data_IF_321246958132
#
_entry.id   IF_321246958132
#
_cell.length_a   1.000
_cell.length_b   1.000
_cell.length_c   1.000
_cell.angle_alpha   90.00
_cell.angle_beta   90.00
_cell.angle_gamma   90.00
#
_symmetry.space_group_name_H-M   'P 1'
#
loop_
_entity.id
_entity.type
_entity.pdbx_description
1 polymer ?
#
# COMPACT_ATOMS: atom_id res chain seq x y z
N UNK A 1 -3.63 20.64 22.18
CA UNK A 1 -3.05 20.01 21.27
C UNK A 1 -3.80 18.90 20.59
N UNK A 2 -3.74 18.32 19.53
CA UNK A 2 -4.77 17.19 19.27
C UNK A 2 -3.80 15.93 19.52
N UNK A 3 -4.41 14.96 20.46
CA UNK A 3 -4.06 13.46 21.02
C UNK A 3 -3.69 12.32 19.88
N UNK A 4 -2.79 12.47 18.91
CA UNK A 4 -2.52 11.16 18.07
C UNK A 4 -3.09 9.76 18.74
N UNK A 5 -4.07 9.18 18.24
CA UNK A 5 -4.10 8.00 18.73
C UNK A 5 -3.75 6.99 18.16
N UNK A 6 -2.67 5.47 18.31
CA UNK A 6 -1.94 5.05 17.33
C UNK A 6 -3.66 3.84 17.18
N UNK A 7 -3.70 3.96 16.09
CA UNK A 7 -4.65 2.60 15.20
C UNK A 7 -3.48 1.79 14.78
N UNK A 8 -3.45 0.28 15.27
CA UNK A 8 -2.66 -0.64 14.50
C UNK A 8 -3.99 -1.70 13.74
N UNK A 9 -3.93 -2.12 12.65
CA UNK A 9 -4.91 -2.92 11.93
C UNK A 9 -3.93 -3.81 11.02
N UNK A 10 -4.24 -5.07 11.19
CA UNK A 10 -3.68 -5.86 10.58
C UNK A 10 -4.42 -6.28 9.42
N UNK A 11 -3.59 -6.36 8.50
CA UNK A 11 -4.33 -6.98 6.72
C UNK A 11 -3.81 -7.50 5.68
N UNK A 12 -4.30 -8.25 4.96
CA UNK A 12 -3.85 -8.92 3.89
C UNK A 12 -3.78 -8.22 2.46
N UNK A 13 -3.22 -8.09 2.14
CA UNK A 13 -3.11 -7.20 0.89
C UNK A 13 -2.94 -8.17 -0.39
N UNK A 14 -3.73 -8.27 -1.14
CA UNK A 14 -3.84 -8.74 -2.91
C UNK A 14 -3.82 -8.01 -3.88
N UNK A 15 -2.50 -7.77 -4.19
CA UNK A 15 -2.49 -6.74 -5.68
C UNK A 15 -2.03 -7.55 -7.12
N UNK A 16 -2.87 -6.82 -7.80
CA UNK A 16 -2.99 -7.65 -9.35
C UNK A 16 -2.38 -6.05 -10.14
N UNK A 17 -0.88 -6.06 -10.27
CA UNK A 17 0.06 -5.15 -10.86
C UNK A 17 0.68 -5.60 -12.18
N UNK A 18 0.72 -4.96 -13.39
CA UNK A 18 1.36 -4.96 -14.41
C UNK A 18 2.74 -4.10 -14.38
N UNK A 19 3.87 -4.75 -15.13
CA UNK A 19 4.76 -3.56 -15.01
C UNK A 19 5.58 -3.49 -16.03
N UNK A 20 6.13 -2.76 -16.78
CA UNK A 20 7.53 -2.55 -18.23
C UNK A 20 8.86 -2.26 -16.83
N UNK A 21 9.77 -2.59 -18.01
CA UNK A 21 11.14 -2.66 -17.37
C UNK A 21 12.13 -2.19 -18.61
N UNK A 22 11.73 -0.93 -18.55
CA UNK A 22 12.30 0.10 -19.49
C UNK A 22 14.27 0.15 -20.02
N UNK A 23 14.50 -0.29 -18.93
CA UNK A 23 16.12 -0.22 -19.03
C UNK A 23 16.60 -1.72 -18.28
N UNK A 24 16.76 -2.14 -18.74
CA UNK A 24 17.41 -3.62 -18.81
C UNK A 24 18.95 -3.86 -18.72
N UNK A 25 20.15 -3.96 -17.75
CA UNK A 25 21.39 -3.88 -17.98
C UNK A 25 21.50 -5.16 -17.15
N UNK A 26 23.11 -5.62 -17.32
CA UNK A 26 23.48 -6.57 -16.39
C UNK A 26 23.32 -6.39 -14.44
N UNK A 27 23.50 -4.90 -14.23
CA UNK A 27 23.97 -4.93 -13.09
C UNK A 27 22.66 -3.73 -12.72
N UNK A 28 21.54 -3.48 -13.70
CA UNK A 28 21.19 -2.45 -13.26
C UNK A 28 19.28 -2.72 -13.78
N UNK A 29 18.59 -2.45 -13.29
CA UNK A 29 16.95 -2.48 -13.90
C UNK A 29 16.14 -1.64 -13.42
N UNK A 30 15.48 -0.68 -14.47
CA UNK A 30 14.63 0.25 -14.14
C UNK A 30 13.57 -0.10 -14.57
N UNK A 31 12.26 -0.55 -13.04
CA UNK A 31 11.24 -1.14 -13.26
C UNK A 31 9.99 -0.07 -13.64
N UNK A 32 8.99 0.00 -13.96
CA UNK A 32 7.72 0.87 -13.53
C UNK A 32 6.81 0.15 -13.46
N UNK A 33 5.50 -0.01 -12.55
CA UNK A 33 4.51 -1.01 -12.02
C UNK A 33 3.40 0.16 -11.68
N UNK A 34 2.13 -0.64 -11.83
CA UNK A 34 0.98 -0.02 -11.83
C UNK A 34 -0.47 -0.84 -11.90
N UNK A 35 -1.29 -0.60 -10.96
CA UNK A 35 -2.22 -2.14 -10.67
C UNK A 35 -3.15 -1.40 -9.97
N UNK A 36 -4.14 -2.61 -9.35
CA UNK A 36 -5.26 -2.16 -8.36
C UNK A 36 -4.69 -3.20 -7.21
N UNK A 37 -4.67 -2.67 -5.74
CA UNK A 37 -4.73 -3.71 -4.57
C UNK A 37 -5.90 -3.83 -3.92
N UNK A 38 -6.37 -4.62 -3.29
CA UNK A 38 -7.19 -5.23 -2.43
C UNK A 38 -6.63 -5.38 -1.19
N UNK A 39 -7.33 -4.26 -0.29
CA UNK A 39 -6.56 -4.41 1.69
C UNK A 39 -7.85 -4.78 1.65
N UNK A 40 -7.81 -6.15 2.63
CA UNK A 40 -8.31 -7.54 3.39
C UNK A 40 -8.04 -6.70 5.16
N UNK A 41 -9.19 -5.92 5.89
CA UNK A 41 -8.74 -5.59 7.20
C UNK A 41 -9.68 -6.29 8.27
N UNK A 42 -8.44 -7.04 8.85
CA UNK A 42 -9.14 -7.93 10.00
C UNK A 42 -9.78 -6.87 10.96
N UNK A 43 -10.87 -6.35 11.60
CA UNK A 43 -11.65 -5.92 12.43
C UNK A 43 -10.45 -5.50 13.42
N UNK A 44 -10.21 -4.12 13.47
CA UNK A 44 -9.54 -3.83 14.74
C UNK A 44 -9.92 -3.27 15.42
N UNK A 45 -10.23 -3.35 17.01
CA UNK A 45 -10.65 -2.69 18.20
C UNK A 45 -9.35 -1.20 18.28
N UNK A 46 -10.02 -0.01 17.97
CA UNK A 46 -9.71 0.92 18.52
C UNK A 46 -10.23 1.45 19.62
N UNK A 47 -9.68 0.55 21.14
CA UNK A 47 -9.04 1.30 22.11
C UNK A 47 -9.55 2.70 22.68
N UNK A 48 -11.03 2.94 23.33
CA UNK A 48 -11.79 4.08 23.26
C UNK A 48 -12.70 4.56 22.28
N UNK A 49 -13.21 3.64 21.17
CA UNK A 49 -13.96 4.48 20.67
C UNK A 49 -14.76 2.78 19.74
N UNK A 50 -15.99 2.72 20.78
CA UNK A 50 -16.91 1.37 20.73
C UNK A 50 -17.88 1.60 19.19
N UNK A 51 -17.00 2.19 18.22
CA UNK A 51 -18.22 2.38 17.44
C UNK A 51 -17.77 2.60 15.81
N UNK A 52 -16.20 2.74 15.50
CA UNK A 52 -15.98 2.91 14.34
C UNK A 52 -15.64 1.67 12.93
N UNK A 53 -16.99 1.36 12.26
CA UNK A 53 -16.69 0.48 11.44
C UNK A 53 -15.76 0.38 10.69
N UNK A 54 -15.10 0.04 10.26
CA UNK A 54 -13.76 -0.50 9.24
C UNK A 54 -14.56 -1.19 7.96
N UNK A 55 -14.57 -0.40 6.88
CA UNK A 55 -14.52 -1.56 5.71
C UNK A 55 -13.35 -2.75 5.86
N UNK A 56 -13.86 -3.61 5.44
CA UNK A 56 -13.60 -5.12 5.58
C UNK A 56 -12.84 -5.54 4.34
N UNK A 57 -13.69 -4.64 3.65
CA UNK A 57 -12.26 -4.27 2.48
C UNK A 57 -12.32 -2.96 1.57
N UNK A 58 -10.90 -2.77 1.04
CA UNK A 58 -10.69 -1.28 0.40
C UNK A 58 -9.71 -1.42 -0.73
N UNK A 59 -10.26 -0.65 -2.01
CA UNK A 59 -9.54 -1.13 -3.03
C UNK A 59 -8.64 0.61 -3.37
N UNK A 60 -7.41 0.00 -3.46
CA UNK A 60 -6.97 1.27 -3.96
C UNK A 60 -6.13 0.87 -5.53
N UNK A 61 -5.84 2.13 -5.88
CA UNK A 61 -4.80 1.80 -7.00
C UNK A 61 -3.16 2.10 -6.64
N UNK A 62 -2.16 1.16 -6.92
CA UNK A 62 -0.93 1.32 -6.72
C UNK A 62 -0.19 1.77 -7.87
N UNK A 63 0.52 2.43 -8.01
CA UNK A 63 1.49 3.03 -8.75
C UNK A 63 3.24 3.39 -8.06
N UNK A 64 4.14 3.02 -8.84
CA UNK A 64 5.41 2.66 -8.76
C UNK A 64 6.83 2.52 -9.35
N UNK A 65 7.84 2.91 -8.87
CA UNK A 65 9.08 2.75 -9.60
C UNK A 65 10.31 1.32 -8.77
N UNK A 66 10.39 0.89 -9.92
CA UNK A 66 11.72 0.23 -9.06
C UNK A 66 12.86 0.02 -9.72
N UNK A 67 13.79 0.00 -9.05
CA UNK A 67 15.22 -0.44 -8.85
C UNK A 67 15.95 -1.18 -8.40
N UNK A 68 16.53 -2.08 -9.39
CA UNK A 68 17.27 -3.16 -9.02
C UNK A 68 18.89 -3.09 -8.96
N UNK A 69 19.85 -3.19 -8.16
CA UNK A 69 21.19 -3.11 -8.26
C UNK A 69 21.72 -4.36 -8.07
N UNK A 70 22.13 -5.55 -9.08
CA UNK A 70 23.02 -6.63 -8.51
C UNK A 70 21.16 -7.80 -8.24
N UNK A 71 21.44 -7.56 -6.86
CA UNK A 71 20.71 -8.71 -6.33
C UNK A 71 19.96 -7.60 -5.48
N UNK A 72 20.01 -6.68 -4.78
CA UNK A 72 19.28 -5.88 -4.18
C UNK A 72 17.75 -5.15 -5.09
N UNK A 73 16.87 -5.27 -4.19
CA UNK A 73 15.87 -5.00 -5.14
C UNK A 73 15.30 -3.12 -4.18
N UNK A 74 14.77 -2.13 -4.94
CA UNK A 74 14.54 -1.10 -3.89
C UNK A 74 13.20 -0.92 -4.81
N UNK A 75 12.05 -0.60 -4.34
CA UNK A 75 10.82 -0.58 -4.93
C UNK A 75 9.94 0.62 -4.32
N UNK A 76 9.87 2.02 -4.94
CA UNK A 76 8.91 3.12 -4.15
C UNK A 76 7.57 3.49 -5.07
N UNK A 77 6.77 3.06 -4.22
CA UNK A 77 5.69 3.11 -4.43
C UNK A 77 3.99 3.85 -3.62
N UNK A 78 3.54 3.99 -4.64
CA UNK A 78 1.84 5.09 -3.50
C UNK A 78 0.91 4.37 -4.46
N UNK A 79 -0.12 4.33 -2.62
CA UNK A 79 -1.43 4.04 -2.96
C UNK A 79 -2.16 4.91 -3.08
N UNK A 80 -3.43 4.81 -3.79
CA UNK A 80 -4.30 6.26 -3.75
C UNK A 80 -5.50 4.99 -3.70
N UNK A 81 -6.28 5.72 -2.61
CA UNK A 81 -7.40 5.27 -2.15
C UNK A 81 -8.44 5.09 -3.01
N UNK A 82 -9.20 4.12 -3.43
CA UNK A 82 -10.25 4.53 -4.13
C UNK A 82 -11.52 4.40 -3.43
N UNK A 83 -11.53 3.39 -2.58
CA UNK A 83 -12.57 3.33 -1.69
C UNK A 83 -12.19 4.27 0.04
N UNK A 84 -13.41 3.99 0.12
CA UNK A 84 -12.99 4.67 1.69
C UNK A 84 -12.70 3.71 2.79
N UNK A 85 -12.26 3.64 3.63
CA UNK A 85 -11.73 2.79 5.22
C UNK A 85 -12.89 2.55 6.03
N UNK A 86 -13.41 4.12 6.29
CA UNK A 86 -14.02 4.43 6.84
C UNK A 86 -15.21 5.22 6.79
N UNK A 87 -16.62 4.33 6.70
CA UNK A 87 -17.89 4.62 6.27
C UNK A 87 -18.83 6.68 6.77
N UNK A 88 -18.29 6.53 7.87
CA UNK A 88 -18.70 7.69 8.87
C UNK A 88 -17.96 8.65 8.53
N UNK A 89 -16.52 9.00 7.50
CA UNK A 89 -15.82 10.31 6.97
C UNK A 89 -15.90 10.01 5.78
N UNK A 90 -16.25 11.14 5.23
CA UNK A 90 -16.26 12.05 4.14
C UNK A 90 -15.03 11.54 3.22
N UNK A 91 -14.22 11.89 3.98
CA UNK A 91 -12.82 12.14 3.36
C UNK A 91 -11.65 11.06 3.98
N UNK A 92 -12.33 9.80 3.97
CA UNK A 92 -11.46 8.63 4.40
C UNK A 92 -10.69 8.05 3.93
N UNK A 93 -10.62 8.13 2.45
CA UNK A 93 -9.65 7.78 1.96
C UNK A 93 -8.34 7.26 2.13
N UNK A 94 -7.83 6.19 1.89
CA UNK A 94 -6.44 5.66 2.11
C UNK A 94 -5.37 6.03 1.75
N UNK A 95 -4.83 6.84 1.50
CA UNK A 95 -3.39 6.75 0.70
C UNK A 95 -2.32 6.82 1.43
N UNK A 96 -1.14 6.10 0.82
CA UNK A 96 0.16 5.61 1.52
C UNK A 96 1.14 5.55 0.74
N UNK A 97 2.31 5.98 1.08
CA UNK A 97 3.83 5.59 0.69
C UNK A 97 4.28 4.17 0.92
N UNK A 98 4.97 3.31 -0.06
CA UNK A 98 5.38 2.20 0.08
C UNK A 98 7.03 2.63 -0.32
N UNK A 99 8.01 2.02 0.77
CA UNK A 99 9.09 1.94 0.46
C UNK A 99 9.29 0.58 0.74
N UNK A 100 9.70 -0.35 -0.22
CA UNK A 100 10.40 -1.91 -0.07
C UNK A 100 11.39 -2.28 -0.70
N UNK A 101 13.00 -2.87 0.01
CA UNK A 101 13.77 -2.84 0.03
C UNK A 101 13.72 -4.74 -0.39
N UNK A 102 14.18 -5.39 -0.90
CA UNK A 102 14.12 -7.03 -1.82
C UNK A 102 15.37 -7.31 -1.89
N UNK A 103 15.24 -8.59 -1.46
CA UNK A 103 16.92 -9.48 -2.13
C UNK A 103 16.35 -10.69 -3.32
N UNK A 104 17.32 -10.34 -4.11
CA UNK A 104 17.26 -11.96 -5.06
C UNK A 104 18.05 -12.49 -4.88
N UNK A 105 17.80 -13.66 -4.68
CA UNK A 105 18.55 -14.75 -4.26
C UNK A 105 18.72 -15.81 -5.25
#
# INVERSE_FOLDING_TARGET
>A
MPTFRKVQSDYLVVPLMFGLTPIKAPLFELRVFGGAAAFFYQSGEVSGLSSISLSQTVWNLRAGAGMDIWRIECNFSYDFGITKMFETVSDGKCHGYNLTLGFRF
#
